data_IF_053708368511
#
_entry.id   IF_053708368511
#
_cell.length_a   1.000
_cell.length_b   1.000
_cell.length_c   1.000
_cell.angle_alpha   90.00
_cell.angle_beta   90.00
_cell.angle_gamma   90.00
#
_symmetry.space_group_name_H-M   'P 1'
#
loop_
_entity.id
_entity.type
_entity.pdbx_description
1 polymer ?
#
# COMPACT_ATOMS: atom_id res chain seq x y z
N UNK A 1 -11.24 45.75 8.91
CA UNK A 1 -9.63 45.94 8.03
C UNK A 1 -9.80 44.58 8.84
N UNK A 2 -9.61 43.05 8.39
CA UNK A 2 -9.78 42.75 7.22
C UNK A 2 -8.80 41.64 7.44
N UNK A 3 -9.26 40.23 7.87
CA UNK A 3 -9.24 38.38 6.94
C UNK A 3 -7.60 38.25 7.16
N UNK A 4 -7.46 36.62 7.93
CA UNK A 4 -6.72 35.91 7.50
C UNK A 4 -7.47 34.69 8.13
N UNK A 5 -8.07 34.08 7.15
CA UNK A 5 -8.96 32.86 7.11
C UNK A 5 -8.19 31.60 7.09
N UNK A 6 -8.12 31.24 8.80
CA UNK A 6 -7.74 29.60 8.87
C UNK A 6 -8.72 28.87 9.35
N UNK A 7 -9.24 28.65 7.83
CA UNK A 7 -9.99 27.21 7.71
C UNK A 7 -9.08 26.18 7.56
N UNK A 8 -8.57 25.65 8.74
CA UNK A 8 -7.74 24.21 9.18
C UNK A 8 -8.41 22.92 8.78
N UNK A 9 -8.57 22.56 7.68
CA UNK A 9 -8.87 21.12 7.14
C UNK A 9 -8.25 20.01 8.28
N UNK A 10 -9.29 20.10 9.92
CA UNK A 10 -9.13 19.23 10.49
C UNK A 10 -10.31 18.14 10.29
N UNK A 11 -10.46 17.24 9.21
CA UNK A 11 -11.38 16.14 9.57
C UNK A 11 -11.37 15.19 8.22
N UNK A 12 -10.29 14.93 7.75
CA UNK A 12 -10.02 13.83 6.97
C UNK A 12 -10.60 12.92 8.06
N UNK A 13 -11.80 12.02 7.88
CA UNK A 13 -12.03 10.68 9.46
C UNK A 13 -11.21 9.59 8.18
N UNK A 14 -10.24 8.97 9.22
CA UNK A 14 -9.26 7.91 8.89
C UNK A 14 -10.76 6.71 8.77
N UNK A 15 -10.33 6.07 7.38
CA UNK A 15 -11.35 5.13 6.84
C UNK A 15 -11.07 3.87 8.03
N UNK A 16 -11.69 2.97 8.37
CA UNK A 16 -11.53 1.58 9.49
C UNK A 16 -11.83 0.50 8.32
N UNK A 17 -10.68 0.19 8.02
CA UNK A 17 -10.70 -0.97 7.00
C UNK A 17 -11.31 -2.30 7.65
N UNK A 18 -10.97 -2.21 8.91
CA UNK A 18 -11.23 -3.87 9.33
C UNK A 18 -13.12 -4.01 9.50
N UNK A 19 -13.75 -2.62 9.76
CA UNK A 19 -15.20 -2.43 9.33
C UNK A 19 -15.48 -2.90 7.87
N UNK A 20 -14.32 -2.07 7.37
CA UNK A 20 -14.28 -2.69 5.39
C UNK A 20 -14.63 -4.35 5.14
N UNK A 21 -13.64 -4.85 6.22
CA UNK A 21 -13.13 -6.70 5.45
C UNK A 21 -14.61 -6.96 6.22
N UNK A 22 -14.97 -6.46 7.79
CA UNK A 22 -16.31 -7.36 8.00
C UNK A 22 -17.44 -7.00 7.09
N UNK A 23 -17.25 -6.30 6.35
CA UNK A 23 -18.50 -5.79 5.29
C UNK A 23 -19.18 -4.74 5.63
N UNK A 24 -18.87 -4.17 6.33
CA UNK A 24 -19.33 -3.30 7.57
C UNK A 24 -19.14 -1.64 6.42
N UNK A 25 -19.96 -0.58 7.16
CA UNK A 25 -19.02 0.84 6.71
C UNK A 25 -17.95 1.21 7.27
N UNK A 26 -17.14 1.64 6.32
CA UNK A 26 -15.64 2.29 7.05
C UNK A 26 -15.57 3.42 7.40
N UNK A 27 -16.72 4.37 7.70
CA UNK A 27 -16.72 5.52 7.86
C UNK A 27 -18.08 6.60 7.80
N UNK A 28 -18.31 7.85 7.82
CA UNK A 28 -19.31 8.84 7.97
C UNK A 28 -19.21 8.57 6.59
N UNK A 29 -20.48 8.16 5.30
CA UNK A 29 -21.03 8.64 4.03
C UNK A 29 -20.15 7.65 3.28
N UNK A 30 -19.48 6.67 3.78
CA UNK A 30 -18.94 5.66 3.00
C UNK A 30 -20.23 4.61 3.06
N UNK A 31 -20.87 4.19 2.34
CA UNK A 31 -21.77 2.70 2.02
C UNK A 31 -20.45 1.19 2.57
N UNK A 32 -21.39 0.45 3.23
CA UNK A 32 -21.03 -0.89 3.35
C UNK A 32 -20.82 -1.64 1.75
N UNK A 33 -19.44 -2.34 2.09
CA UNK A 33 -19.07 -3.09 1.13
C UNK A 33 -18.87 -4.60 1.10
N UNK A 34 -19.42 -5.58 0.50
CA UNK A 34 -19.65 -7.15 0.41
C UNK A 34 -18.17 -7.60 -0.16
N UNK A 35 -17.56 -6.66 -0.65
CA UNK A 35 -16.13 -7.03 -1.55
C UNK A 35 -15.31 -5.68 -1.60
N UNK A 36 -14.42 -5.50 -0.89
CA UNK A 36 -13.42 -4.34 -1.12
C UNK A 36 -13.00 -4.25 -2.55
N UNK A 37 -12.97 -2.95 -3.61
CA UNK A 37 -12.81 -2.83 -5.29
C UNK A 37 -11.32 -3.58 -5.49
N UNK A 38 -10.35 -3.71 -4.38
CA UNK A 38 -8.83 -4.11 -4.28
C UNK A 38 -9.04 -5.74 -4.17
N UNK A 39 -9.96 -6.45 -3.89
CA UNK A 39 -9.99 -7.85 -3.52
C UNK A 39 -10.55 -8.38 -5.16
N UNK A 40 -9.19 -8.32 -5.56
CA UNK A 40 -9.15 -9.65 -7.23
C UNK A 40 -8.58 -10.56 -6.81
N UNK A 41 -8.68 -11.45 -6.17
CA UNK A 41 -8.48 -12.53 -6.31
C UNK A 41 -7.23 -12.62 -6.98
N UNK A 42 -5.99 -12.41 -6.53
CA UNK A 42 -5.37 -12.06 -8.07
C UNK A 42 -4.35 -10.70 -7.48
N UNK A 43 -2.89 -11.43 -7.64
CA UNK A 43 -1.55 -10.40 -7.61
C UNK A 43 -1.92 -8.91 -8.83
N UNK A 44 -1.50 -7.91 -8.19
CA UNK A 44 -1.24 -6.78 -9.40
C UNK A 44 -0.33 -7.03 -9.74
N UNK A 45 -0.75 -6.54 -11.36
CA UNK A 45 0.22 -6.44 -12.40
C UNK A 45 1.38 -5.68 -12.25
N UNK A 46 1.80 -4.78 -11.69
CA UNK A 46 2.78 -4.29 -10.75
C UNK A 46 3.40 -4.95 -10.17
N UNK A 47 2.74 -5.88 -9.24
CA UNK A 47 3.81 -6.93 -8.48
C UNK A 47 4.39 -7.99 -9.07
N UNK A 48 3.31 -8.67 -10.32
CA UNK A 48 4.13 -9.26 -11.47
C UNK A 48 5.41 -9.13 -11.46
N UNK A 49 5.02 -7.54 -12.59
CA UNK A 49 5.94 -7.24 -13.05
C UNK A 49 6.89 -6.81 -12.67
N UNK A 50 7.49 -6.33 -11.02
CA UNK A 50 8.63 -6.36 -10.07
C UNK A 50 9.08 -7.75 -10.07
N UNK A 51 8.59 -8.51 -9.86
CA UNK A 51 9.13 -9.42 -9.54
C UNK A 51 10.01 -10.11 -10.53
N UNK A 52 8.94 -10.52 -12.19
CA UNK A 52 9.69 -10.53 -13.23
C UNK A 52 10.94 -9.98 -13.66
N UNK A 53 10.82 -8.75 -13.22
CA UNK A 53 11.93 -7.66 -13.41
C UNK A 53 13.20 -8.12 -12.58
N UNK A 54 12.92 -8.88 -11.38
CA UNK A 54 14.13 -8.97 -10.71
C UNK A 54 14.81 -8.15 -9.81
N UNK A 55 13.23 -7.37 -9.59
CA UNK A 55 13.28 -6.10 -8.02
C UNK A 55 13.32 -6.80 -7.02
N UNK A 56 12.35 -7.49 -6.71
CA UNK A 56 11.83 -8.35 -5.66
C UNK A 56 12.78 -9.41 -5.48
N UNK A 57 13.88 -9.67 -3.91
CA UNK A 57 15.08 -10.06 -3.68
C UNK A 57 14.92 -10.34 -2.24
N UNK A 58 15.38 -11.56 -1.57
CA UNK A 58 15.71 -11.50 -0.29
C UNK A 58 14.44 -12.23 0.47
N UNK A 59 14.49 -11.43 1.84
CA UNK A 59 13.20 -11.79 2.78
C UNK A 59 12.25 -10.33 2.43
N UNK A 60 10.97 -10.61 2.19
CA UNK A 60 10.47 -9.42 1.82
C UNK A 60 8.95 -9.33 2.47
N UNK A 61 8.75 -7.71 2.60
CA UNK A 61 7.46 -7.30 3.10
C UNK A 61 6.42 -6.51 2.26
N UNK A 62 5.69 -7.83 2.46
CA UNK A 62 3.84 -7.03 2.07
C UNK A 62 3.44 -6.27 2.90
N UNK A 63 3.34 -4.68 2.53
CA UNK A 63 3.34 -3.87 3.51
C UNK A 63 1.41 -3.50 3.34
N UNK A 64 0.76 -3.53 4.23
CA UNK A 64 -0.63 -3.29 3.69
C UNK A 64 -1.22 -4.28 2.75
N UNK A 65 -0.82 -5.73 3.11
CA UNK A 65 -1.11 -6.79 2.56
C UNK A 65 -2.30 -7.57 2.36
N UNK A 66 -3.48 -6.57 3.11
CA UNK A 66 -4.84 -6.77 2.93
C UNK A 66 -5.16 -8.55 2.99
N UNK A 67 -5.71 -9.01 2.18
CA UNK A 67 -6.49 -10.45 2.07
C UNK A 67 -5.25 -11.02 1.12
N UNK A 68 -3.99 -10.89 1.65
CA UNK A 68 -2.62 -11.72 1.05
C UNK A 68 -2.21 -11.96 -0.66
N UNK A 69 -3.31 -11.60 -1.35
CA UNK A 69 -2.52 -12.15 -3.04
C UNK A 69 -1.51 -11.72 -3.10
N UNK A 70 -0.69 -10.67 -3.37
CA UNK A 70 0.34 -10.45 -3.41
C UNK A 70 1.41 -11.52 -2.47
N UNK A 71 1.46 -11.04 -1.43
CA UNK A 71 2.07 -12.26 -0.54
C UNK A 71 2.52 -13.45 -1.05
N UNK A 72 1.25 -13.85 -1.48
CA UNK A 72 0.75 -15.34 -2.00
C UNK A 72 1.49 -15.51 -3.06
N UNK A 73 1.14 -15.09 -4.03
CA UNK A 73 1.84 -14.89 -5.44
C UNK A 73 3.47 -14.81 -5.33
N UNK A 74 4.24 -13.93 -4.15
CA UNK A 74 5.38 -13.80 -3.75
C UNK A 74 6.02 -15.03 -3.11
N UNK A 75 5.28 -15.88 -2.24
CA UNK A 75 5.89 -16.99 -1.63
C UNK A 75 5.54 -18.06 -2.64
N UNK A 76 4.47 -18.25 -3.82
CA UNK A 76 4.47 -19.26 -4.80
C UNK A 76 5.68 -19.49 -5.63
N UNK A 77 6.56 -17.58 -5.75
CA UNK A 77 7.94 -17.78 -6.46
C UNK A 77 8.70 -17.96 -6.20
N UNK A 78 8.67 -18.45 -4.47
CA UNK A 78 9.87 -18.77 -3.66
C UNK A 78 10.39 -17.99 -2.73
N UNK A 79 9.76 -16.77 -2.69
CA UNK A 79 10.29 -15.63 -1.53
C UNK A 79 9.73 -15.94 -0.39
N UNK A 80 10.87 -15.60 0.90
CA UNK A 80 9.96 -15.49 2.68
C UNK A 80 9.42 -14.73 2.69
N UNK A 81 7.95 -14.85 2.22
CA UNK A 81 7.25 -13.59 2.73
C UNK A 81 6.60 -13.29 4.04
N UNK A 82 6.87 -11.95 4.83
CA UNK A 82 5.85 -11.68 6.12
C UNK A 82 4.92 -10.43 5.36
N UNK A 83 3.62 -10.74 5.76
CA UNK A 83 2.53 -9.65 5.40
C UNK A 83 1.93 -9.10 6.46
N UNK A 84 1.45 -8.00 6.54
CA UNK A 84 1.73 -7.30 7.70
C UNK A 84 0.23 -5.71 6.93
N UNK A 85 -0.79 -5.94 8.18
CA UNK A 85 -1.88 -4.98 7.84
C UNK A 85 -2.40 -4.55 9.42
N UNK A 86 -3.27 -3.19 9.26
CA UNK A 86 -3.88 -2.97 10.13
C UNK A 86 -5.11 -3.31 10.91
N UNK A 87 -5.71 -4.13 10.05
CA UNK A 87 -6.86 -5.06 9.84
C UNK A 87 -7.00 -6.35 10.14
N UNK A 88 -6.79 -7.09 11.09
CA UNK A 88 -7.55 -8.37 11.59
C UNK A 88 -8.29 -8.80 10.63
N UNK A 89 -9.04 -8.79 10.56
CA UNK A 89 -10.32 -9.38 9.74
C UNK A 89 -9.38 -9.31 7.93
N UNK A 90 -8.95 -9.33 7.96
CA UNK A 90 -8.09 -9.34 6.54
C UNK A 90 -6.88 -10.43 6.41
N UNK A 91 -6.23 -9.97 7.76
CA UNK A 91 -5.55 -11.26 7.93
C UNK A 91 -5.43 -12.87 8.29
N UNK A 92 -7.13 -13.17 8.68
CA UNK A 92 -7.56 -13.90 9.05
C UNK A 92 -8.49 -14.99 7.16
N UNK A 93 -8.87 -14.26 6.50
CA UNK A 93 -8.99 -14.23 5.11
C UNK A 93 -7.13 -14.66 4.29
N UNK A 94 -6.21 -14.03 5.00
CA UNK A 94 -4.88 -13.88 4.15
C UNK A 94 -4.73 -15.24 4.36
N UNK A 95 -4.73 -15.73 6.03
CA UNK A 95 -3.94 -16.67 5.96
C UNK A 95 -4.72 -18.41 5.57
N UNK A 96 -5.95 -17.79 5.39
CA UNK A 96 -6.67 -19.09 5.04
C UNK A 96 -6.59 -19.18 3.87
N UNK A 97 -6.65 -17.96 2.78
CA UNK A 97 -6.19 -18.03 0.90
C UNK A 97 -4.61 -18.81 0.92
N UNK A 98 -3.75 -18.46 1.86
CA UNK A 98 -2.03 -18.67 2.14
C UNK A 98 -2.10 -20.32 2.56
N UNK A 99 -3.27 -21.06 3.31
CA UNK A 99 -3.10 -22.39 3.19
C UNK A 99 -3.58 -23.02 2.18
N UNK A 100 -4.76 -22.48 1.91
CA UNK A 100 -5.53 -23.25 0.46
C UNK A 100 -4.14 -22.88 -0.72
N UNK A 101 -3.38 -22.15 -0.68
CA UNK A 101 -2.53 -21.87 -1.89
C UNK A 101 -0.84 -23.17 -1.76
N UNK A 102 -1.43 -23.45 -0.53
CA UNK A 102 0.08 -24.16 -0.60
C UNK A 102 1.59 -23.98 0.01
N UNK A 103 0.92 -22.46 0.73
CA UNK A 103 2.18 -22.02 0.78
C UNK A 103 2.05 -21.11 2.73
N UNK A 104 3.31 -20.92 2.62
CA UNK A 104 3.75 -20.81 4.27
C UNK A 104 4.22 -19.00 4.36
N UNK A 105 3.49 -18.47 4.89
CA UNK A 105 3.60 -17.03 5.03
C UNK A 105 3.26 -16.05 6.21
N UNK A 106 4.31 -15.29 7.32
CA UNK A 106 4.17 -15.22 8.13
C UNK A 106 3.08 -13.63 7.96
N UNK A 107 1.87 -14.03 8.74
CA UNK A 107 0.86 -12.49 8.70
C UNK A 107 1.07 -12.12 10.25
N UNK A 108 1.01 -10.69 10.31
CA UNK A 108 0.53 -10.31 11.81
C UNK A 108 0.32 -8.86 11.41
N UNK A 109 -0.87 -8.49 12.12
CA UNK A 109 -0.88 -7.30 12.63
C UNK A 109 0.11 -6.23 12.72
N UNK A 110 0.38 -5.28 12.21
CA UNK A 110 1.13 -4.23 12.75
C UNK A 110 0.23 -2.77 11.73
N UNK A 111 0.86 -1.43 12.53
CA UNK A 111 0.91 -0.33 12.25
C UNK A 111 2.29 0.42 11.38
N UNK A 112 1.83 0.23 9.67
CA UNK A 112 2.79 0.16 9.23
C UNK A 112 3.62 1.68 9.46
N UNK A 113 3.07 2.83 10.20
CA UNK A 113 3.68 3.72 10.21
C UNK A 113 5.10 3.90 11.32
N UNK A 114 4.70 2.49 12.09
CA UNK A 114 5.63 2.18 13.18
C UNK A 114 6.11 0.86 12.95
N UNK A 115 6.02 -0.18 12.44
CA UNK A 115 6.51 -1.49 12.16
C UNK A 115 7.40 -2.01 13.18
N UNK A 116 6.68 -1.56 14.59
CA UNK A 116 7.67 -1.93 15.84
C UNK A 116 7.75 -3.96 16.09
N UNK A 117 9.22 -3.72 16.26
CA UNK A 117 9.52 -5.07 16.39
C UNK A 117 10.99 -5.46 15.16
N UNK A 118 10.77 -4.58 13.98
CA UNK A 118 10.94 -4.96 13.16
C UNK A 118 12.47 -4.04 12.96
N UNK A 119 13.91 -4.55 12.44
CA UNK A 119 14.95 -3.89 12.12
C UNK A 119 15.57 -4.54 11.12
N UNK A 120 15.85 -3.99 10.12
CA UNK A 120 16.83 -4.71 9.20
C UNK A 120 16.11 -6.01 9.10
N UNK A 121 15.18 -6.28 8.87
CA UNK A 121 14.62 -7.89 8.70
C UNK A 121 14.15 -7.86 7.23
N UNK A 122 14.54 -6.88 6.41
CA UNK A 122 13.75 -7.07 5.05
C UNK A 122 14.60 -6.67 3.44
N UNK A 123 14.91 -7.54 2.95
CA UNK A 123 15.51 -7.09 1.44
C UNK A 123 14.76 -6.70 0.34
N UNK A 124 13.33 -6.62 0.32
CA UNK A 124 12.19 -6.11 -0.77
C UNK A 124 10.90 -5.93 0.09
N UNK A 125 10.58 -4.27 0.25
CA UNK A 125 9.16 -3.78 0.25
C UNK A 125 8.35 -3.85 -0.73
N UNK A 126 7.21 -4.32 -0.68
CA UNK A 126 5.61 -4.14 -1.63
C UNK A 126 4.95 -3.43 -1.07
N UNK A 127 4.63 -2.18 -1.16
CA UNK A 127 3.23 -1.30 -1.12
C UNK A 127 2.00 -1.74 -2.20
N UNK A 128 1.75 -1.96 -2.03
CA UNK A 128 0.38 -1.70 -3.58
C UNK A 128 -1.09 -1.71 -2.81
N UNK A 129 -1.46 -0.49 -2.38
CA UNK A 129 -1.94 1.02 -2.44
C UNK A 129 -2.20 0.88 -0.81
N UNK A 130 -1.08 1.08 -0.29
CA UNK A 130 -1.29 1.56 1.41
C UNK A 130 -0.80 2.63 1.37
N UNK A 131 0.71 2.91 0.96
CA UNK A 131 1.01 4.45 1.22
C UNK A 131 0.24 6.31 0.99
N UNK A 132 -0.68 6.17 0.28
CA UNK A 132 -1.26 6.82 -0.26
C UNK A 132 -2.94 6.87 0.37
N UNK A 133 -3.16 5.80 1.77
CA UNK A 133 -3.71 5.92 2.38
C UNK A 133 -3.92 6.70 4.04
N UNK A 134 -2.43 7.17 3.83
CA UNK A 134 -1.78 7.91 5.17
C UNK A 134 -2.02 9.01 4.86
N UNK A 135 -2.41 10.23 5.96
CA UNK A 135 -2.17 11.46 5.95
C UNK A 135 -0.76 11.62 5.82
N UNK A 136 0.18 13.13 5.83
CA UNK A 136 0.97 13.63 5.50
C UNK A 136 1.96 13.08 6.49
N UNK A 137 1.74 13.16 7.96
CA UNK A 137 2.49 12.70 8.85
C UNK A 137 2.64 11.02 8.98
N UNK A 138 1.46 10.34 8.90
CA UNK A 138 1.73 9.09 8.15
C UNK A 138 2.65 8.82 7.49
N UNK A 139 2.64 9.22 6.16
CA UNK A 139 3.25 9.36 4.77
C UNK A 139 4.79 9.26 5.84
N UNK A 140 5.51 10.06 6.14
CA UNK A 140 6.78 10.71 6.91
C UNK A 140 7.16 9.51 7.86
N UNK A 141 6.42 9.03 8.64
CA UNK A 141 6.53 7.82 9.68
C UNK A 141 6.28 6.52 8.96
N UNK A 142 5.79 6.71 8.38
CA UNK A 142 6.05 5.09 7.02
C UNK A 142 7.50 5.29 6.63
N UNK A 143 7.98 6.11 5.85
CA UNK A 143 9.14 5.87 5.39
C UNK A 143 10.28 6.06 6.06
N UNK A 144 9.83 6.33 6.84
CA UNK A 144 10.97 6.31 8.22
C UNK A 144 10.97 4.61 8.71
N UNK A 145 9.56 4.33 9.34
CA UNK A 145 9.90 2.77 9.79
C UNK A 145 10.17 1.55 9.05
N UNK A 146 9.75 1.77 7.31
CA UNK A 146 10.15 1.06 6.07
C UNK A 146 11.42 0.98 6.34
N UNK A 147 12.17 2.37 6.13
CA UNK A 147 13.68 2.37 6.14
C UNK A 147 14.53 1.52 7.18
N UNK A 148 14.00 1.85 8.45
CA UNK A 148 14.22 0.96 9.76
C UNK A 148 14.56 -0.46 9.57
N UNK A 149 12.88 -0.95 8.91
CA UNK A 149 12.85 -2.40 9.29
C UNK A 149 13.48 -3.07 8.06
N UNK A 150 14.11 -2.60 6.86
CA UNK A 150 14.83 -3.00 5.82
C UNK A 150 16.00 -2.88 6.47
N UNK A 151 17.08 -3.64 5.45
CA UNK A 151 18.80 -3.92 5.97
C UNK A 151 19.14 -2.91 4.13
N UNK A 152 20.27 -2.53 4.53
CA UNK A 152 20.89 -1.90 3.71
C UNK A 152 21.35 -2.47 2.11
N UNK A 153 20.96 -1.90 0.98
CA UNK A 153 20.75 -2.17 -0.31
C UNK A 153 19.08 -2.88 -0.30
N UNK A 154 18.39 -2.12 0.34
CA UNK A 154 16.89 -3.13 0.21
C UNK A 154 15.98 -2.15 -0.83
N UNK A 155 14.99 -2.83 -1.07
CA UNK A 155 14.34 -2.50 -2.27
C UNK A 155 12.83 -1.89 -2.21
N UNK A 156 12.52 -0.95 -1.88
CA UNK A 156 11.33 -0.31 -1.85
C UNK A 156 10.30 0.12 -2.80
N UNK A 157 9.34 -0.75 -3.31
CA UNK A 157 8.25 -0.73 -4.50
C UNK A 157 6.96 -0.29 -3.70
N UNK A 158 6.67 0.71 -4.61
CA UNK A 158 5.55 1.60 -4.13
C UNK A 158 4.70 2.00 -5.24
N UNK A 159 2.97 1.00 -5.57
CA UNK A 159 1.83 1.46 -6.31
C UNK A 159 1.14 2.17 -5.58
N UNK A 160 0.78 3.46 -6.11
CA UNK A 160 0.09 4.50 -5.35
C UNK A 160 -0.80 5.26 -6.90
N UNK A 161 -2.26 5.95 -5.68
CA UNK A 161 -2.91 6.51 -6.31
C UNK A 161 -1.71 7.73 -6.79
N UNK A 162 -2.09 8.13 -8.00
CA UNK A 162 -1.49 9.66 -8.60
C UNK A 162 -2.28 10.98 -8.42
N UNK A 163 -2.16 11.94 -8.53
CA UNK A 163 -2.77 13.54 -8.21
C UNK A 163 -2.91 13.51 -10.15
N UNK A 164 -2.77 12.78 -10.63
CA UNK A 164 -3.12 13.32 -11.94
C UNK A 164 -4.77 12.90 -12.36
N UNK A 165 -5.17 11.68 -11.26
CA UNK A 165 -6.44 11.54 -11.14
C UNK A 165 -7.57 12.70 -11.71
N UNK A 166 -8.87 12.25 -12.09
CA UNK A 166 -9.84 13.05 -11.72
C UNK A 166 -10.20 13.08 -10.23
N UNK A 167 -11.07 14.37 -9.43
CA UNK A 167 -11.51 13.96 -8.53
C UNK A 167 -12.74 12.93 -8.36
N UNK A 168 -12.77 12.58 -7.35
CA UNK A 168 -14.46 11.57 -7.50
C UNK A 168 -15.02 11.72 -5.81
N UNK A 169 -16.25 12.30 -5.42
CA UNK A 169 -17.07 12.74 -4.93
C UNK A 169 -17.55 11.62 -3.91
N UNK A 170 -18.19 10.17 -4.83
CA UNK A 170 -18.55 9.03 -4.51
C UNK A 170 -17.15 8.06 -3.60
N UNK A 171 -16.17 8.22 -4.62
CA UNK A 171 -15.29 7.68 -3.20
C UNK A 171 -14.00 8.21 -3.71
N UNK A 172 -13.43 8.58 -2.43
CA UNK A 172 -12.67 9.85 -2.20
C UNK A 172 -11.36 8.90 -2.16
N UNK A 173 -10.64 8.78 -3.75
CA UNK A 173 -8.82 8.48 -3.66
C UNK A 173 -8.17 9.77 -3.11
N UNK A 174 -7.61 9.10 -2.09
CA UNK A 174 -6.62 9.73 -1.76
C UNK A 174 -5.29 9.72 -2.57
N UNK A 175 -4.50 10.83 -3.26
CA UNK A 175 -4.10 11.01 -4.23
C UNK A 175 -2.63 11.31 -3.79
N UNK A 176 -1.12 11.36 -4.77
CA UNK A 176 0.00 11.36 -4.26
C UNK A 176 0.40 12.59 -5.76
N UNK A 177 1.21 13.44 -4.73
CA UNK A 177 1.74 14.08 -5.79
C UNK A 177 2.95 13.42 -6.09
N UNK A 178 3.92 13.63 -7.43
CA UNK A 178 5.18 13.44 -7.66
C UNK A 178 5.93 13.78 -6.61
N UNK A 179 6.21 15.34 -6.37
CA UNK A 179 6.80 16.02 -5.52
C UNK A 179 7.01 15.41 -3.92
N UNK A 180 5.54 14.95 -3.45
CA UNK A 180 5.48 14.56 -1.99
C UNK A 180 6.07 12.95 -1.62
N UNK A 181 5.76 12.08 -2.88
CA UNK A 181 6.81 11.47 -3.04
C UNK A 181 8.49 11.32 -2.95
N UNK A 182 8.97 12.12 -3.36
CA UNK A 182 10.80 12.19 -3.24
C UNK A 182 10.86 13.31 -2.14
N UNK A 183 9.90 13.96 -1.76
CA UNK A 183 10.34 14.59 -0.45
C UNK A 183 10.18 13.94 1.22
N UNK A 184 9.29 13.02 1.03
CA UNK A 184 8.80 12.14 1.89
C UNK A 184 9.85 10.54 1.78
N UNK A 185 10.31 9.97 0.77
CA UNK A 185 10.88 9.41 0.30
C UNK A 185 12.98 9.81 0.90
N UNK A 186 13.50 10.73 -0.24
CA UNK A 186 14.34 11.35 -0.19
C UNK A 186 14.67 11.96 1.47
N UNK A 187 13.55 12.53 2.01
CA UNK A 187 14.20 12.92 3.61
C UNK A 187 13.94 11.28 4.33
N UNK A 188 13.83 10.32 4.29
CA UNK A 188 13.94 9.28 4.94
C UNK A 188 14.92 8.43 4.46
N UNK A 189 16.45 8.83 3.85
CA UNK A 189 17.33 7.99 3.13
C UNK A 189 16.86 7.42 2.46
N UNK A 190 16.13 7.06 1.12
CA UNK A 190 15.60 6.46 0.18
C UNK A 190 16.66 7.14 -1.16
N UNK A 191 17.00 6.13 -1.89
CA UNK A 191 17.38 7.14 -3.24
C UNK A 191 16.34 6.55 -4.07
N UNK A 192 15.51 7.38 -4.90
CA UNK A 192 14.57 6.77 -5.68
C UNK A 192 15.73 6.47 -7.36
N UNK A 193 15.23 5.34 -7.64
CA UNK A 193 15.36 5.45 -9.00
C UNK A 193 14.72 5.18 -9.77
N UNK A 194 13.78 4.89 -9.59
CA UNK A 194 12.61 5.23 -10.64
C UNK A 194 11.57 5.65 -10.17
N UNK A 195 9.96 6.56 -11.33
CA UNK A 195 9.34 7.30 -10.53
C UNK A 195 8.31 7.59 -11.59
N UNK A 196 7.72 7.12 -12.12
CA UNK A 196 6.80 6.47 -13.37
C UNK A 196 5.38 6.48 -13.31
N UNK A 197 4.62 7.22 -14.26
CA UNK A 197 3.25 7.28 -14.28
C UNK A 197 2.87 5.51 -14.62
N UNK A 198 1.93 4.88 -14.19
CA UNK A 198 1.11 3.86 -14.76
C UNK A 198 -0.01 3.81 -14.74
N UNK A 199 -0.95 3.56 -15.79
CA UNK A 199 -2.05 3.47 -16.30
C UNK A 199 -2.81 2.42 -16.53
N UNK A 200 -3.97 2.08 -15.45
CA UNK A 200 -4.63 0.88 -15.19
C UNK A 200 -6.33 1.41 -15.63
N UNK A 201 -6.75 0.11 -16.73
CA UNK A 201 -8.13 0.38 -17.18
C UNK A 201 -8.63 -0.48 -16.20
N UNK A 202 -9.83 -0.45 -16.29
CA UNK A 202 -10.89 -0.93 -15.37
C UNK A 202 -12.09 -0.60 -15.93
N UNK A 203 -13.13 -1.67 -16.25
CA UNK A 203 -14.43 -1.68 -16.19
C UNK A 203 -15.29 -1.79 -14.71
N UNK A 204 -15.97 -0.75 -14.21
CA UNK A 204 -16.68 -0.55 -12.86
C UNK A 204 -18.09 0.03 -13.58
N UNK A 205 -19.09 -1.17 -13.30
CA UNK A 205 -20.04 -1.02 -13.68
C UNK A 205 -21.01 -0.64 -14.96
N UNK A 206 -19.92 -1.30 -16.01
CA UNK A 206 -20.13 -1.02 -17.77
C UNK A 206 -19.50 0.08 -17.70
N UNK A 207 -18.63 1.09 -17.21
CA UNK A 207 -17.88 1.81 -17.47
C UNK A 207 -16.26 1.86 -17.74
N UNK A 208 -15.78 2.44 -18.81
CA UNK A 208 -14.18 2.17 -18.54
C UNK A 208 -13.75 3.68 -17.78
N UNK A 209 -13.20 2.94 -16.62
CA UNK A 209 -12.55 3.83 -15.63
C UNK A 209 -10.54 3.63 -15.64
N UNK A 210 -10.09 4.68 -16.27
CA UNK A 210 -8.86 4.71 -16.00
C UNK A 210 -8.40 5.14 -15.20
N UNK A 211 -7.31 4.76 -14.47
CA UNK A 211 -6.77 5.11 -13.29
C UNK A 211 -5.05 5.33 -13.38
N UNK A 212 -4.44 6.31 -13.14
CA UNK A 212 -3.18 6.62 -12.99
C UNK A 212 -2.73 6.14 -11.70
N UNK A 213 -1.11 5.65 -11.52
CA UNK A 213 -0.56 4.97 -10.26
C UNK A 213 0.51 5.77 -10.74
N UNK A 214 1.08 6.58 -9.18
CA UNK A 214 2.79 6.15 -9.32
C UNK A 214 3.58 4.51 -9.45
N UNK A 215 4.44 4.37 -10.01
CA UNK A 215 5.45 3.11 -9.84
C UNK A 215 6.33 4.39 -9.05
N UNK A 216 6.92 3.62 -8.13
CA UNK A 216 7.93 4.14 -7.08
C UNK A 216 9.03 2.56 -7.57
N UNK A 217 10.04 2.96 -7.35
CA UNK A 217 11.58 2.01 -6.99
C UNK A 217 12.84 2.61 -6.66
N UNK A 218 12.73 2.42 -5.37
CA UNK A 218 13.64 3.28 -4.27
C UNK A 218 14.67 2.29 -3.91
N UNK A 219 15.85 2.76 -3.08
CA UNK A 219 16.86 1.47 -2.85
C UNK A 219 17.11 2.27 -1.88
N UNK A 220 17.10 1.87 0.07
CA UNK A 220 17.78 1.88 1.26
C UNK A 220 19.58 1.83 0.75
N UNK A 221 20.41 3.28 0.53
CA UNK A 221 22.12 3.35 1.05
C UNK A 221 22.62 3.54 2.00
#
# INVERSE_FOLDING_TARGET
>A
MTDANSSGFSGLRRMDFDALYRGESPGEGMPAMATPPWDTKAPKGSVIAWNESGWVHGDVLDIGCGLGDNAIYLAQNGFRVTGLDIAPTALITAERRAHDAGVDIKFAVADSTKLDGYTDAFDSVIDSGMFHCLDDDGKRSYAAAVHRATRPGATLLISCFSDANPADDEWPRPAVSKQTLRDVLGGAGWEIESLEPATMRREIDGNQVEMTFWSVRAQRT
#
